data_IF_053033579969
#
_entry.id   IF_053033579969
#
_cell.length_a   1.000
_cell.length_b   1.000
_cell.length_c   1.000
_cell.angle_alpha   90.00
_cell.angle_beta   90.00
_cell.angle_gamma   90.00
#
_symmetry.space_group_name_H-M   'P 1'
#
loop_
_entity.id
_entity.type
_entity.pdbx_description
1 polymer ?
#
# COMPACT_ATOMS: atom_id res chain seq x y z
N UNK A 1 29.79 6.06 -15.79
CA UNK A 1 28.83 4.89 -15.39
C UNK A 1 27.06 5.08 -16.04
N UNK A 2 26.85 4.80 -16.62
CA UNK A 2 25.71 4.45 -16.91
C UNK A 2 24.80 4.05 -16.55
N UNK A 3 24.19 4.20 -15.51
CA UNK A 3 23.08 3.88 -14.70
C UNK A 3 21.75 4.26 -15.09
N UNK A 4 21.93 4.65 -16.46
CA UNK A 4 20.43 5.09 -17.29
C UNK A 4 19.77 4.33 -18.40
N UNK A 5 21.13 4.03 -19.12
CA UNK A 5 20.66 2.84 -20.19
C UNK A 5 19.70 2.11 -20.09
N UNK A 6 18.62 1.30 -18.80
CA UNK A 6 18.24 0.25 -19.38
C UNK A 6 16.82 0.92 -18.54
N UNK A 7 16.53 2.29 -18.36
CA UNK A 7 15.36 2.68 -17.87
C UNK A 7 14.16 2.33 -18.81
N UNK A 8 14.54 2.01 -20.20
CA UNK A 8 13.06 1.87 -20.99
C UNK A 8 12.54 0.16 -20.81
N UNK A 9 13.83 -0.68 -20.31
CA UNK A 9 13.10 -1.64 -20.37
C UNK A 9 12.14 -2.52 -19.26
N UNK A 10 11.75 -2.04 -18.74
CA UNK A 10 11.29 -2.38 -17.51
C UNK A 10 9.36 -2.15 -17.81
N UNK A 11 9.09 -0.58 -18.72
CA UNK A 11 8.11 -0.28 -19.17
C UNK A 11 7.52 -1.21 -20.39
N UNK A 12 8.43 -2.06 -20.89
CA UNK A 12 7.75 -3.05 -22.33
C UNK A 12 8.19 -4.30 -21.61
N UNK A 13 8.32 -4.59 -19.91
CA UNK A 13 8.06 -5.90 -19.44
C UNK A 13 6.80 -6.08 -19.20
N UNK A 14 6.18 -6.93 -20.04
CA UNK A 14 4.87 -7.90 -19.99
C UNK A 14 4.30 -8.39 -18.96
N UNK A 15 5.20 -8.57 -17.65
CA UNK A 15 4.60 -8.40 -16.28
C UNK A 15 4.10 -7.62 -15.45
N UNK A 16 5.33 -6.68 -15.78
CA UNK A 16 5.13 -4.93 -15.12
C UNK A 16 4.23 -4.70 -15.59
N UNK A 17 3.61 -4.47 -17.19
CA UNK A 17 2.64 -4.24 -17.76
C UNK A 17 1.12 -4.62 -17.36
N UNK A 18 1.00 -5.58 -16.90
CA UNK A 18 0.13 -6.59 -16.94
C UNK A 18 -0.24 -6.29 -15.00
N UNK A 19 0.51 -6.39 -14.31
CA UNK A 19 0.00 -5.65 -12.78
C UNK A 19 -0.31 -4.34 -13.16
N UNK A 20 0.36 -3.46 -13.75
CA UNK A 20 -0.02 -1.67 -13.76
C UNK A 20 -1.55 -1.70 -14.58
N UNK A 21 -1.40 -2.55 -15.51
CA UNK A 21 -3.04 -2.56 -16.02
C UNK A 21 -3.85 -2.77 -15.08
N UNK A 22 -3.68 -3.75 -13.95
CA UNK A 22 -4.78 -4.00 -12.91
C UNK A 22 -5.19 -2.98 -11.92
N UNK A 23 -4.10 -2.21 -11.35
CA UNK A 23 -3.82 -1.21 -10.75
C UNK A 23 -5.28 -0.01 -11.24
N UNK A 24 -4.67 -0.13 -12.42
CA UNK A 24 -5.42 1.29 -13.60
C UNK A 24 -6.67 1.01 -13.68
N UNK A 25 -6.88 -0.53 -14.01
CA UNK A 25 -8.55 -1.15 -13.99
C UNK A 25 -9.55 -0.52 -12.65
N UNK A 26 -8.51 -1.03 -11.89
CA UNK A 26 -9.26 -1.13 -10.05
C UNK A 26 -9.42 0.35 -10.00
N UNK A 27 -9.13 1.51 -10.12
CA UNK A 27 -9.05 2.67 -9.80
C UNK A 27 -9.93 3.29 -10.73
N UNK A 28 -10.43 2.61 -12.12
CA UNK A 28 -10.74 2.73 -12.81
C UNK A 28 -12.66 2.61 -12.50
N UNK A 29 -12.63 1.66 -12.36
CA UNK A 29 -13.84 0.86 -11.59
C UNK A 29 -14.35 1.62 -10.16
N UNK A 30 -13.02 1.62 -9.46
CA UNK A 30 -13.47 2.92 -8.38
C UNK A 30 -14.59 4.22 -8.60
N UNK A 31 -13.51 5.30 -9.86
CA UNK A 31 -14.14 6.50 -9.99
C UNK A 31 -15.21 6.25 -11.03
N UNK A 32 -15.45 5.29 -11.79
CA UNK A 32 -16.90 5.06 -12.05
C UNK A 32 -18.22 4.26 -10.99
N UNK A 33 -17.80 3.86 -10.21
CA UNK A 33 -18.77 3.94 -9.15
C UNK A 33 -18.97 4.89 -8.39
N UNK A 34 -17.76 5.32 -7.59
CA UNK A 34 -18.11 5.95 -6.20
C UNK A 34 -19.11 7.38 -6.52
N UNK A 35 -18.91 7.96 -8.25
CA UNK A 35 -19.87 8.65 -8.26
C UNK A 35 -21.07 8.31 -8.05
N UNK A 36 -22.21 7.24 -7.71
CA UNK A 36 -23.39 6.42 -7.13
C UNK A 36 -23.48 6.60 -6.00
N UNK A 37 -21.84 7.36 -5.30
CA UNK A 37 -22.43 7.40 -3.84
C UNK A 37 -22.36 8.82 -3.07
N UNK A 38 -23.61 8.71 -1.98
CA UNK A 38 -23.83 9.66 -1.45
C UNK A 38 -23.06 10.59 -0.78
N UNK A 39 -22.48 11.91 -1.74
CA UNK A 39 -21.12 12.78 -1.38
C UNK A 39 -21.69 13.58 -0.61
N UNK A 40 -22.90 13.67 0.50
CA UNK A 40 -23.00 14.64 0.84
C UNK A 40 -22.72 14.19 2.34
N UNK A 41 -22.58 13.13 2.40
CA UNK A 41 -22.06 12.21 3.79
C UNK A 41 -20.71 12.31 4.09
N UNK A 42 -20.38 12.88 4.83
CA UNK A 42 -18.49 13.34 5.43
C UNK A 42 -18.25 12.27 5.05
N UNK A 43 -18.58 10.90 5.72
CA UNK A 43 -17.79 9.62 5.65
C UNK A 43 -17.29 9.50 4.04
N UNK A 44 -18.04 9.82 3.12
CA UNK A 44 -17.94 9.27 1.73
C UNK A 44 -16.91 10.49 0.89
N UNK A 45 -16.85 11.67 1.78
CA UNK A 45 -16.00 12.61 1.43
C UNK A 45 -14.51 12.07 1.79
N UNK A 46 -14.45 11.72 3.30
CA UNK A 46 -12.88 10.94 4.01
C UNK A 46 -12.65 9.91 2.27
N UNK A 47 -13.03 9.12 2.85
CA UNK A 47 -13.16 7.95 1.18
C UNK A 47 -12.58 7.93 0.36
N UNK A 48 -13.47 9.03 0.05
CA UNK A 48 -12.84 9.73 -1.34
C UNK A 48 -11.26 10.51 -1.47
N UNK A 49 -11.16 11.21 -0.27
CA UNK A 49 -9.73 11.80 0.02
C UNK A 49 -8.78 10.76 0.28
N UNK A 50 -8.64 9.92 0.91
CA UNK A 50 -8.04 8.38 1.42
C UNK A 50 -7.74 7.58 -0.53
N UNK A 51 -8.72 7.68 -0.83
CA UNK A 51 -8.36 6.98 -2.47
C UNK A 51 -7.69 7.57 -3.13
N UNK A 52 -7.85 9.46 -3.40
CA UNK A 52 -7.48 10.01 -4.11
C UNK A 52 -5.07 9.60 -3.43
N UNK A 53 -5.14 9.57 -2.31
CA UNK A 53 -4.03 9.79 -1.63
C UNK A 53 -3.39 8.37 -2.06
N UNK A 54 -4.32 7.12 -2.00
CA UNK A 54 -3.55 6.17 -2.55
C UNK A 54 -3.30 5.82 -3.51
N UNK A 55 -4.38 6.43 -4.26
CA UNK A 55 -4.15 6.44 -6.12
C UNK A 55 -2.74 7.10 -6.36
N UNK A 56 -2.02 8.47 -5.70
CA UNK A 56 -1.10 9.04 -6.03
C UNK A 56 -0.03 8.28 -5.48
N UNK A 57 -0.06 7.80 -4.39
CA UNK A 57 1.24 6.57 -4.17
C UNK A 57 1.11 5.64 -4.95
N UNK A 58 0.35 4.84 -5.47
CA UNK A 58 0.31 3.92 -6.36
C UNK A 58 1.27 4.29 -7.69
N UNK A 59 1.00 5.53 -8.03
CA UNK A 59 1.48 6.21 -9.52
C UNK A 59 2.93 6.60 -9.15
N UNK A 60 2.98 7.08 -8.14
CA UNK A 60 4.29 7.53 -7.50
C UNK A 60 5.18 6.16 -7.42
N UNK A 61 4.58 5.17 -6.79
CA UNK A 61 5.12 4.10 -6.48
C UNK A 61 5.90 3.17 -8.15
N UNK A 62 4.83 3.18 -9.08
CA UNK A 62 5.46 2.21 -10.61
C UNK A 62 5.67 3.45 -11.30
N UNK A 63 5.86 4.50 -11.06
CA UNK A 63 6.78 5.63 -11.75
C UNK A 63 8.25 5.31 -11.79
N UNK A 64 8.62 5.25 -10.13
CA UNK A 64 9.72 4.95 -9.48
C UNK A 64 10.43 3.09 -10.09
N UNK A 65 9.27 2.51 -9.54
CA UNK A 65 9.63 1.09 -10.05
C UNK A 65 10.15 1.01 -11.58
N UNK A 66 9.46 1.45 -12.72
CA UNK A 66 9.37 1.91 -13.77
C UNK A 66 11.09 2.09 -14.40
N UNK A 67 11.55 3.03 -13.69
CA UNK A 67 12.62 4.05 -13.83
C UNK A 67 13.64 3.13 -12.87
N UNK A 68 14.01 1.45 -12.05
CA UNK A 68 14.25 1.02 -11.96
C UNK A 68 14.94 2.18 -10.17
N UNK A 69 14.14 2.69 -9.92
CA UNK A 69 14.61 3.55 -8.75
C UNK A 69 14.02 2.55 -7.23
N UNK A 70 14.53 1.37 -7.31
CA UNK A 70 14.40 0.17 -6.19
C UNK A 70 14.16 0.76 -5.00
N UNK A 71 15.19 2.02 -4.51
CA UNK A 71 15.01 2.08 -2.93
C UNK A 71 13.79 2.90 -2.44
N UNK A 72 13.22 4.32 -3.63
CA UNK A 72 12.55 4.88 -3.22
C UNK A 72 10.67 4.02 -3.68
N UNK A 73 11.08 3.52 -4.70
CA UNK A 73 9.81 2.48 -4.63
C UNK A 73 9.50 1.43 -3.99
N UNK A 74 10.61 0.92 -3.28
CA UNK A 74 10.22 -0.27 -1.96
C UNK A 74 9.46 0.78 -0.62
N UNK A 75 10.06 2.22 -0.53
CA UNK A 75 9.51 2.77 0.62
C UNK A 75 8.06 2.96 0.00
N UNK A 76 8.02 3.60 -1.27
CA UNK A 76 6.30 3.91 -1.27
C UNK A 76 5.49 2.77 -1.20
N UNK A 77 5.93 1.37 -1.79
CA UNK A 77 5.39 -0.12 -1.32
C UNK A 77 5.05 -0.21 -0.15
N UNK A 78 5.87 -0.23 0.92
CA UNK A 78 5.98 -0.35 2.16
C UNK A 78 4.59 1.35 2.44
N UNK A 79 5.03 2.10 2.63
CA UNK A 79 3.60 3.37 2.58
C UNK A 79 2.34 2.54 2.34
N UNK A 80 1.88 2.32 1.03
CA UNK A 80 1.05 1.53 0.22
C UNK A 80 0.10 0.65 1.03
N UNK A 81 1.35 -0.13 1.34
CA UNK A 81 0.73 -1.40 2.20
C UNK A 81 0.05 -0.66 3.74
N UNK A 82 0.74 0.10 3.68
CA UNK A 82 0.63 0.82 5.53
C UNK A 82 -1.34 1.29 5.18
N UNK A 83 -1.33 2.42 4.06
CA UNK A 83 -2.39 3.00 3.72
C UNK A 83 -3.83 1.70 3.51
N UNK A 84 -3.36 0.37 3.10
CA UNK A 84 -4.49 -0.54 2.19
C UNK A 84 -5.07 -1.10 4.29
N UNK A 85 -3.76 -1.20 4.35
CA UNK A 85 -4.06 -2.05 5.36
C UNK A 85 -4.98 -1.31 7.31
N UNK A 86 -4.96 0.79 7.06
CA UNK A 86 -5.34 1.34 7.77
C UNK A 86 -6.62 1.24 7.26
N UNK A 87 -6.81 1.63 6.06
CA UNK A 87 -7.90 1.97 5.23
C UNK A 87 -9.25 0.73 5.12
N UNK A 88 -8.57 -0.31 5.20
CA UNK A 88 -9.52 -1.73 5.32
C UNK A 88 -9.63 -2.13 6.56
N UNK A 89 -9.02 -2.03 7.56
CA UNK A 89 -9.28 -1.77 8.72
C UNK A 89 -10.76 -0.66 9.65
N UNK A 90 -10.05 0.38 8.41
CA UNK A 90 -11.29 1.17 9.21
C UNK A 90 -12.24 0.87 8.50
N UNK A 91 -12.74 0.63 7.31
CA UNK A 91 -13.78 -0.06 6.11
C UNK A 91 -14.17 -1.05 6.80
N UNK A 92 -14.03 -2.17 7.68
CA UNK A 92 -14.77 -2.93 8.42
C UNK A 92 -14.76 -2.56 9.35
N UNK A 93 -14.76 -1.45 10.23
CA UNK A 93 -15.27 -1.30 11.80
C UNK A 93 -16.73 -0.62 11.59
N UNK A 94 -17.45 -1.50 12.30
CA UNK A 94 -19.06 -0.80 11.81
C UNK A 94 -19.05 0.40 13.50
N UNK A 95 -17.76 0.37 14.14
CA UNK A 95 -18.45 1.86 15.17
C UNK A 95 -17.71 3.29 14.09
N UNK A 96 -18.95 4.22 14.16
CA UNK A 96 -18.17 5.19 13.49
C UNK A 96 -17.19 5.99 14.13
N UNK A 97 -16.92 5.70 15.46
CA UNK A 97 -16.05 6.49 16.03
C UNK A 97 -14.82 6.06 15.60
N UNK A 98 -14.86 5.06 15.01
CA UNK A 98 -12.81 4.94 14.47
C UNK A 98 -13.08 5.72 13.01
N UNK A 99 -13.63 5.95 12.82
CA UNK A 99 -13.13 6.93 11.61
C UNK A 99 -12.87 8.71 12.17
N UNK A 100 -13.67 8.66 13.05
CA UNK A 100 -13.08 10.43 14.21
C UNK A 100 -12.31 10.31 14.74
N UNK A 101 -11.75 9.14 15.08
CA UNK A 101 -10.14 8.84 15.51
C UNK A 101 -9.22 9.07 14.78
N UNK A 102 -9.46 8.12 13.33
CA UNK A 102 -8.60 9.22 12.28
C UNK A 102 -8.36 10.29 11.93
N UNK A 103 -9.71 11.07 12.13
CA UNK A 103 -9.62 11.89 12.05
C UNK A 103 -9.24 13.47 12.83
N UNK A 104 -9.05 12.71 13.86
CA UNK A 104 -8.55 13.11 15.09
C UNK A 104 -7.01 13.19 15.03
N UNK A 105 -6.47 12.31 13.62
CA UNK A 105 -4.40 12.19 13.67
C UNK A 105 -4.51 13.66 13.12
N UNK A 106 -5.33 13.86 12.24
CA UNK A 106 -4.95 15.82 11.47
C UNK A 106 -4.82 16.34 12.13
N UNK A 107 -6.06 16.48 13.15
CA UNK A 107 -5.86 17.39 14.14
C UNK A 107 -4.05 17.91 15.05
N UNK A 108 -3.76 16.55 15.42
CA UNK A 108 -2.85 16.64 16.19
C UNK A 108 -1.53 16.56 15.10
N UNK A 109 -1.42 16.26 14.28
CA UNK A 109 -0.42 16.45 13.21
C UNK A 109 -0.16 17.93 13.09
N UNK A 110 -1.13 18.67 12.82
CA UNK A 110 -1.04 19.68 12.36
C UNK A 110 -0.90 20.80 13.62
N UNK A 111 -1.05 20.50 15.13
CA UNK A 111 -0.84 20.75 16.28
C UNK A 111 0.67 20.68 17.00
N UNK A 112 1.05 19.46 16.09
CA UNK A 112 2.84 19.22 16.27
C UNK A 112 3.51 20.14 15.13
N UNK A 113 3.01 19.92 14.40
CA UNK A 113 3.70 21.01 13.13
C UNK A 113 3.77 22.05 13.47
N UNK A 114 2.82 22.92 13.68
CA UNK A 114 2.55 24.13 14.39
C UNK A 114 3.56 24.37 15.44
N UNK A 115 3.94 23.58 16.60
CA UNK A 115 5.22 23.69 17.27
C UNK A 115 6.16 23.48 16.91
N UNK A 116 6.89 22.44 15.80
CA UNK A 116 7.60 22.52 15.40
C UNK A 116 7.49 23.58 15.02
N UNK A 117 7.25 24.57 14.12
CA UNK A 117 7.57 25.74 13.10
C UNK A 117 7.89 26.58 14.11
N UNK A 118 7.03 27.02 14.94
CA UNK A 118 7.33 28.15 16.33
C UNK A 118 8.71 27.37 16.69
N UNK A 119 9.02 26.20 17.13
CA UNK A 119 10.68 26.05 17.61
C UNK A 119 11.79 26.48 16.35
N UNK A 120 11.23 26.14 14.98
CA UNK A 120 12.27 26.71 14.12
C UNK A 120 12.14 28.08 14.02
N UNK A 121 11.10 28.82 14.58
CA UNK A 121 11.36 30.20 13.64
C UNK A 121 10.45 30.11 12.26
N UNK A 122 10.45 29.32 11.86
CA UNK A 122 9.27 29.32 10.51
C UNK A 122 8.25 29.77 10.41
N UNK A 123 7.59 30.51 9.48
CA UNK A 123 6.28 30.88 9.49
C UNK A 123 5.65 29.62 8.96
N UNK A 124 4.46 28.88 8.85
CA UNK A 124 4.09 27.89 7.92
C UNK A 124 3.55 29.04 6.78
N UNK A 125 3.50 28.45 5.87
CA UNK A 125 2.92 28.68 4.47
C UNK A 125 1.40 28.35 4.24
N UNK A 126 1.01 27.75 5.24
CA UNK A 126 -0.33 26.93 6.02
C UNK A 126 -1.07 27.07 6.78
N UNK A 127 -2.07 27.62 7.21
CA UNK A 127 -3.04 27.75 8.29
C UNK A 127 -2.95 26.85 9.23
N UNK A 128 -1.92 26.66 10.10
CA UNK A 128 -2.17 25.29 11.07
C UNK A 128 -3.41 25.47 12.11
N UNK A 129 -3.81 26.61 12.75
CA UNK A 129 -5.13 26.24 13.54
C UNK A 129 -5.53 24.97 13.01
N UNK A 130 -5.62 24.65 14.73
CA UNK A 130 -5.31 23.19 14.74
C UNK A 130 -7.12 22.69 14.96
N UNK A 131 -7.83 23.70 15.17
CA UNK A 131 -9.38 23.48 15.37
C UNK A 131 -9.66 22.45 16.37
N UNK A 132 -8.53 22.03 17.11
CA UNK A 132 -8.56 21.27 18.33
C UNK A 132 -9.97 21.53 19.21
N UNK A 133 -9.83 23.02 19.68
CA UNK A 133 -10.58 23.17 20.46
C UNK A 133 -12.07 22.98 20.34
N UNK A 134 -12.28 22.76 19.09
CA UNK A 134 -13.77 22.44 18.59
C UNK A 134 -13.84 20.88 17.94
N UNK A 135 -13.13 20.35 18.46
CA UNK A 135 -12.89 18.55 18.40
C UNK A 135 -13.92 18.10 19.63
N UNK A 136 -14.88 17.36 19.23
CA UNK A 136 -15.50 16.50 19.78
C UNK A 136 -14.25 15.80 20.99
N UNK A 137 -14.96 15.66 22.33
CA UNK A 137 -14.59 15.71 23.78
C UNK A 137 -13.80 14.13 23.19
N UNK A 138 -14.25 13.23 22.96
CA UNK A 138 -13.75 11.64 22.13
C UNK A 138 -12.42 11.72 21.62
N UNK A 139 -12.20 12.14 21.07
CA UNK A 139 -11.41 13.03 19.95
C UNK A 139 -9.70 12.94 20.63
N UNK A 140 -10.32 13.57 21.83
CA UNK A 140 -8.89 13.62 22.57
C UNK A 140 -8.70 12.67 23.71
N UNK A 141 -9.96 11.64 23.91
CA UNK A 141 -9.91 10.44 25.02
C UNK A 141 -8.81 9.42 24.32
N UNK A 142 -9.36 9.19 22.87
CA UNK A 142 -8.83 7.42 22.29
C UNK A 142 -8.09 7.66 21.45
N UNK A 143 -7.38 9.15 21.14
CA UNK A 143 -6.28 9.31 20.05
C UNK A 143 -4.94 8.52 19.90
N UNK A 144 -4.42 8.20 21.60
CA UNK A 144 -3.52 7.11 21.75
C UNK A 144 -3.75 5.81 21.41
N UNK A 145 -5.07 5.63 21.14
CA UNK A 145 -5.32 3.93 20.62
C UNK A 145 -4.89 3.91 19.11
N UNK A 146 -5.51 4.62 18.13
CA UNK A 146 -5.07 4.18 16.55
C UNK A 146 -3.55 4.24 16.55
N UNK A 147 -2.43 4.89 17.27
CA UNK A 147 -1.34 5.21 17.03
C UNK A 147 -0.63 4.21 17.19
N UNK A 148 -1.07 3.61 18.41
CA UNK A 148 -0.29 2.84 18.91
C UNK A 148 -0.59 1.19 18.66
N UNK A 149 -1.73 1.25 18.14
CA UNK A 149 -1.54 0.05 17.24
C UNK A 149 -1.02 -0.57 16.31
N UNK A 150 -0.07 -1.56 16.31
CA UNK A 150 1.01 -1.72 15.47
C UNK A 150 0.16 -2.54 13.82
N UNK A 151 0.86 -2.51 12.62
CA UNK A 151 0.03 -2.31 11.56
C UNK A 151 0.14 -4.03 11.46
N UNK A 152 0.61 -4.83 11.74
CA UNK A 152 0.67 -6.30 12.13
C UNK A 152 -0.78 -6.53 12.18
N UNK A 153 -1.08 -6.15 13.88
CA UNK A 153 -2.14 -6.52 14.70
C UNK A 153 -3.56 -5.86 13.62
N UNK A 154 -3.32 -4.30 13.34
CA UNK A 154 -4.59 -4.22 11.71
C UNK A 154 -4.40 -5.19 10.95
N UNK A 155 -3.74 -5.89 10.27
CA UNK A 155 -3.47 -6.09 8.93
C UNK A 155 -4.54 -7.88 9.64
N UNK A 156 -4.34 -8.32 10.59
CA UNK A 156 -4.75 -9.54 11.01
C UNK A 156 -6.43 -9.40 11.28
N UNK A 157 -6.33 -8.40 12.21
CA UNK A 157 -7.87 -7.95 12.89
C UNK A 157 -9.06 -7.80 11.38
N UNK A 158 -8.44 -7.30 10.45
CA UNK A 158 -8.78 -6.99 9.32
C UNK A 158 -9.12 -8.43 8.50
N UNK A 159 -8.24 -9.17 8.53
CA UNK A 159 -8.10 -10.52 7.59
C UNK A 159 -8.96 -11.01 8.43
N UNK A 160 -9.49 -11.08 9.60
CA UNK A 160 -9.74 -11.95 10.52
C UNK A 160 -11.79 -11.36 10.43
N UNK A 161 -11.94 -10.40 9.81
CA UNK A 161 -13.31 -9.54 9.72
C UNK A 161 -13.56 -10.39 8.60
N UNK A 162 -12.35 -10.70 7.40
CA UNK A 162 -13.01 -10.44 6.13
C UNK A 162 -13.16 -11.99 5.68
N UNK A 163 -12.51 -12.55 6.16
CA UNK A 163 -12.59 -14.28 5.93
C UNK A 163 -14.14 -15.30 6.36
N UNK A 164 -14.96 -14.41 6.63
CA UNK A 164 -16.61 -14.67 6.69
C UNK A 164 -17.47 -14.49 5.33
N UNK A 165 -16.60 -13.69 4.23
CA UNK A 165 -17.56 -13.62 2.80
C UNK A 165 -17.35 -14.25 1.88
N UNK A 166 -18.00 -14.93 1.04
CA UNK A 166 -18.08 -15.07 0.03
C UNK A 166 -17.33 -13.96 -1.26
N UNK A 167 -16.82 -13.65 -1.41
CA UNK A 167 -16.07 -12.38 -2.25
C UNK A 167 -14.68 -13.14 -1.87
N UNK A 168 -13.92 -12.78 -3.10
CA UNK A 168 -12.56 -13.69 -3.22
C UNK A 168 -11.91 -12.18 -3.06
N UNK A 169 -12.04 -11.05 -3.21
CA UNK A 169 -10.91 -10.19 -2.64
C UNK A 169 -11.06 -9.70 -1.42
N UNK A 170 -12.25 -9.91 -0.76
CA UNK A 170 -12.62 -10.02 0.63
C UNK A 170 -11.84 -11.14 1.64
N UNK A 171 -11.59 -12.05 0.79
CA UNK A 171 -10.59 -12.99 1.56
C UNK A 171 -8.87 -12.86 1.32
N UNK A 172 -8.45 -12.76 0.26
CA UNK A 172 -7.38 -11.66 0.18
C UNK A 172 -6.78 -10.98 1.89
N UNK A 173 -5.58 -12.02 1.94
CA UNK A 173 -4.81 -11.99 3.20
C UNK A 173 -4.14 -11.09 3.27
N UNK A 174 -4.01 -9.68 3.79
CA UNK A 174 -2.91 -8.56 3.90
C UNK A 174 -2.04 -9.20 4.88
N UNK A 175 -1.97 -10.02 5.76
CA UNK A 175 -1.21 -10.17 7.02
C UNK A 175 0.10 -10.98 6.48
N UNK A 176 -0.39 -10.97 4.95
CA UNK A 176 0.61 -12.48 4.60
C UNK A 176 1.57 -11.29 3.75
N UNK A 177 1.83 -10.43 3.52
CA UNK A 177 2.05 -9.57 2.74
C UNK A 177 2.91 -8.47 3.63
N UNK A 178 2.73 -8.71 5.03
CA UNK A 178 3.96 -7.74 6.27
C UNK A 178 5.06 -7.95 6.15
N UNK A 179 5.04 -9.50 6.37
CA UNK A 179 6.92 -9.73 6.36
C UNK A 179 7.42 -9.71 5.24
N UNK A 180 7.16 -9.76 3.60
CA UNK A 180 7.75 -9.58 2.76
C UNK A 180 7.56 -8.29 2.35
N UNK A 181 6.85 -6.98 2.76
CA UNK A 181 6.64 -5.76 1.97
C UNK A 181 6.96 -4.76 3.26
N UNK A 182 6.06 -4.69 4.59
CA UNK A 182 6.24 -3.83 5.31
C UNK A 182 7.77 -3.97 6.49
N UNK A 183 8.24 -5.19 6.29
CA UNK A 183 9.35 -5.49 7.44
C UNK A 183 11.04 -4.97 6.42
N UNK A 184 10.63 -5.90 5.52
CA UNK A 184 11.94 -5.22 4.43
C UNK A 184 11.55 -4.00 4.12
N UNK A 185 10.86 -3.41 3.50
CA UNK A 185 10.65 -1.59 3.22
C UNK A 185 10.99 -1.01 4.29
N UNK A 186 10.77 -1.23 5.81
CA UNK A 186 11.11 -0.79 7.20
C UNK A 186 12.68 -0.43 6.98
N UNK A 187 13.46 -1.49 6.47
CA UNK A 187 14.63 -2.37 6.82
C UNK A 187 15.03 -1.37 5.36
N UNK A 188 15.03 -1.04 4.05
CA UNK A 188 15.21 -0.14 3.34
C UNK A 188 15.36 1.26 4.09
N UNK A 189 13.83 1.59 4.86
CA UNK A 189 14.18 3.24 4.76
C UNK A 189 14.99 3.67 5.85
N UNK A 190 15.26 2.48 6.79
CA UNK A 190 16.47 3.03 8.06
C UNK A 190 17.93 2.82 7.61
N UNK A 191 18.17 2.14 6.34
CA UNK A 191 19.42 1.82 5.57
C UNK A 191 20.17 0.79 6.36
N UNK A 192 19.09 -0.04 6.77
CA UNK A 192 19.91 -1.21 7.66
C UNK A 192 21.29 -2.28 6.32
N UNK A 193 22.20 -2.93 6.95
CA UNK A 193 23.07 -3.68 5.84
C UNK A 193 21.86 -4.57 4.73
N UNK A 194 21.07 -4.94 5.27
CA UNK A 194 19.95 -5.82 4.70
C UNK A 194 19.38 -4.85 3.63
N UNK A 195 19.40 -3.32 3.64
CA UNK A 195 18.85 -2.71 2.62
C UNK A 195 19.86 -2.28 1.52
N UNK A 196 21.21 -2.30 2.02
CA UNK A 196 22.34 -1.99 1.45
C UNK A 196 22.61 -3.33 -0.10
N UNK A 197 22.35 -4.27 0.70
CA UNK A 197 22.58 -5.43 -0.43
C UNK A 197 21.35 -5.26 -1.27
N UNK A 198 20.34 -5.35 -0.50
CA UNK A 198 19.12 -5.43 -1.64
C UNK A 198 19.05 -3.96 -2.81
N UNK A 199 19.95 -2.86 -2.77
CA UNK A 199 20.05 -1.89 -3.92
C UNK A 199 21.50 -2.36 -5.08
N UNK A 200 21.36 -3.79 -4.81
CA UNK A 200 22.21 -4.61 -5.68
C UNK A 200 23.62 -3.94 -6.28
N UNK A 201 24.08 -3.41 -4.69
CA UNK A 201 25.33 -3.65 -4.79
C UNK A 201 26.41 -4.76 -4.81
N UNK A 202 26.96 -4.59 -5.90
CA UNK A 202 27.93 -5.79 -5.99
C UNK A 202 29.47 -4.93 -6.57
N UNK A 203 30.56 -5.98 -6.02
CA UNK A 203 32.15 -5.76 -5.96
C UNK A 203 32.24 -6.19 -7.54
N UNK A 204 32.47 -4.87 -8.27
CA UNK A 204 33.11 -5.22 -10.04
C UNK A 204 34.41 -4.10 -10.22
N UNK A 205 35.26 -5.00 -11.33
CA UNK A 205 36.09 -4.56 -11.86
C UNK A 205 36.52 -3.32 -11.19
N UNK A 206 36.01 -2.47 -10.98
CA UNK A 206 36.58 -0.74 -10.78
C UNK A 206 36.05 -0.09 -9.22
N UNK A 207 35.49 -1.27 -8.46
CA UNK A 207 35.01 -0.82 -7.54
C UNK A 207 33.47 -1.27 -7.32
N UNK A 208 32.76 -0.60 -6.62
CA UNK A 208 31.09 -1.28 -6.17
C UNK A 208 30.24 -0.79 -7.38
N UNK A 209 30.04 -2.01 -7.73
CA UNK A 209 28.55 -1.31 -8.97
C UNK A 209 27.61 -1.27 -8.58
N UNK A 210 26.24 -0.95 -8.73
CA UNK A 210 24.92 -0.74 -8.51
C UNK A 210 24.31 -1.39 -10.09
N UNK A 211 23.83 -2.56 -9.62
CA UNK A 211 22.92 -3.90 -10.78
C UNK A 211 21.96 -4.11 -10.18
N UNK A 212 20.53 -3.13 -10.66
CA UNK A 212 19.42 -2.99 -9.86
C UNK A 212 19.02 -4.63 -9.76
N UNK A 213 18.53 -5.25 -8.93
CA UNK A 213 17.67 -6.68 -9.18
C UNK A 213 16.85 -6.49 -10.44
N UNK A 214 16.49 -7.03 -11.22
CA UNK A 214 15.80 -6.81 -12.85
C UNK A 214 14.18 -7.56 -12.42
N UNK A 215 14.24 -8.07 -11.10
CA UNK A 215 12.61 -8.77 -10.92
C UNK A 215 12.38 -7.68 -9.78
N UNK A 216 12.70 -6.55 -9.14
CA UNK A 216 12.36 -6.00 -8.07
C UNK A 216 11.07 -5.14 -8.24
N UNK A 217 11.19 -4.38 -9.39
CA UNK A 217 10.17 -3.49 -10.42
C UNK A 217 8.60 -4.29 -10.23
N UNK A 218 8.60 -5.61 -10.76
CA UNK A 218 7.99 -6.35 -10.83
C UNK A 218 6.84 -6.72 -9.87
N UNK A 219 8.01 -7.05 -8.58
CA UNK A 219 7.99 -7.62 -7.39
C UNK A 219 6.81 -6.65 -6.52
N UNK A 220 6.94 -5.09 -6.74
CA UNK A 220 6.66 -4.04 -6.49
C UNK A 220 5.17 -3.84 -6.86
N UNK A 221 5.32 -3.99 -7.98
CA UNK A 221 4.26 -3.39 -9.32
C UNK A 221 2.96 -4.71 -8.85
N UNK A 222 3.43 -6.18 -8.59
CA UNK A 222 2.48 -7.23 -8.03
C UNK A 222 1.66 -6.52 -6.72
N UNK A 223 2.51 -6.54 -5.38
CA UNK A 223 2.09 -6.27 -4.63
C UNK A 223 0.92 -4.86 -4.92
N UNK A 224 1.33 -3.39 -5.28
CA UNK A 224 0.87 -2.48 -5.32
C UNK A 224 -0.46 -2.89 -5.77
N UNK A 225 -0.68 -3.00 -7.01
CA UNK A 225 -1.86 -3.94 -7.77
C UNK A 225 -2.94 -4.68 -6.56
N UNK A 226 -2.06 -5.69 -5.75
CA UNK A 226 -3.13 -6.05 -5.08
C UNK A 226 -4.12 -5.28 -4.22
N UNK A 227 -3.10 -4.51 -3.35
CA UNK A 227 -3.37 -3.35 -2.65
C UNK A 227 -4.03 -2.52 -3.03
N UNK A 228 -4.12 -2.06 -4.26
CA UNK A 228 -5.03 -0.99 -5.19
C UNK A 228 -6.62 -1.93 -5.17
N UNK A 229 -6.54 -3.08 -5.66
CA UNK A 229 -7.34 -3.70 -5.86
C UNK A 229 -8.40 -3.72 -4.45
N UNK A 230 -8.02 -4.33 -3.59
CA UNK A 230 -8.48 -4.70 -2.24
C UNK A 230 -8.69 -3.03 -1.52
N UNK A 231 -8.03 -2.23 -1.95
CA UNK A 231 -9.00 -1.08 -1.13
C UNK A 231 -9.83 -0.40 -1.91
N UNK A 232 -9.85 -0.46 -3.18
CA UNK A 232 -11.08 -0.24 -4.17
C UNK A 232 -11.88 -1.21 -3.54
N UNK A 233 -12.02 -2.10 -3.87
CA UNK A 233 -13.07 -2.82 -3.29
C UNK A 233 -13.80 -2.41 -1.53
N UNK A 234 -13.24 -1.99 -0.58
CA UNK A 234 -13.41 -1.52 0.48
C UNK A 234 -14.17 -0.48 0.48
N UNK A 235 -13.29 0.21 -0.20
CA UNK A 235 -14.40 1.70 -0.55
C UNK A 235 -15.43 1.60 -1.06
N UNK A 236 -15.59 1.37 -2.34
CA UNK A 236 -17.63 0.98 -2.76
C UNK A 236 -17.95 0.20 -1.82
N UNK A 237 -17.59 -0.56 -0.59
CA UNK A 237 -18.63 -1.51 0.07
C UNK A 237 -18.89 -0.34 1.21
N UNK A 238 -17.76 0.30 1.40
CA UNK A 238 -18.08 1.39 2.80
C UNK A 238 -18.64 2.86 2.62
N UNK A 239 -18.79 2.73 1.20
CA UNK A 239 -19.25 3.96 0.46
C UNK A 239 -21.24 3.74 0.17
N UNK A 240 -21.43 2.07 0.32
CA UNK A 240 -22.60 1.57 0.29
C UNK A 240 -22.70 2.05 -1.25
N UNK A 241 -21.94 1.54 -2.01
CA UNK A 241 -21.90 1.61 -3.50
C UNK A 241 -21.94 0.00 -3.77
N UNK A 242 -23.07 -0.87 -4.86
CA UNK A 242 -22.73 -2.09 -4.87
C UNK A 242 -21.55 -2.17 -6.00
N UNK A 243 -20.24 -2.67 -5.40
CA UNK A 243 -19.22 -2.85 -6.21
C UNK A 243 -19.90 -4.09 -6.80
N UNK A 244 -19.32 -4.24 -8.58
CA UNK A 244 -19.51 -5.27 -9.16
C UNK A 244 -18.77 -6.02 -8.80
N UNK A 245 -19.07 -7.22 -7.70
CA UNK A 245 -18.04 -8.16 -6.92
C UNK A 245 -17.13 -9.29 -8.14
N UNK A 246 -18.22 -9.86 -9.10
CA UNK A 246 -17.68 -10.20 -9.94
C UNK A 246 -16.20 -9.66 -10.93
N UNK A 247 -16.37 -8.31 -11.00
CA UNK A 247 -14.98 -7.77 -11.75
C UNK A 247 -13.86 -7.48 -10.91
N UNK A 248 -14.26 -7.29 -9.26
CA UNK A 248 -13.02 -7.11 -8.75
C UNK A 248 -12.14 -8.63 -8.39
N UNK A 249 -13.22 -9.53 -8.27
CA UNK A 249 -12.76 -11.31 -7.71
C UNK A 249 -12.16 -11.61 -9.25
N UNK A 250 -13.02 -11.06 -10.42
CA UNK A 250 -11.84 -11.23 -11.55
C UNK A 250 -10.47 -10.95 -11.49
N UNK A 251 -10.14 -9.33 -11.36
CA UNK A 251 -9.33 -9.18 -10.97
C UNK A 251 -8.24 -9.78 -9.83
N UNK A 252 -8.65 -10.03 -9.18
CA UNK A 252 -7.92 -10.79 -8.18
C UNK A 252 -7.43 -12.45 -8.75
N UNK A 253 -8.05 -12.72 -9.39
CA UNK A 253 -7.84 -14.44 -10.18
C UNK A 253 -6.92 -13.93 -11.20
N UNK A 254 -7.23 -12.76 -12.22
CA UNK A 254 -5.91 -12.38 -13.42
C UNK A 254 -4.52 -12.12 -12.65
N UNK A 255 -4.31 -11.46 -10.95
CA UNK A 255 -3.43 -11.37 -10.00
C UNK A 255 -2.72 -12.74 -9.92
N UNK A 256 -3.53 -13.54 -9.63
CA UNK A 256 -2.98 -14.99 -9.08
C UNK A 256 -2.62 -15.58 -10.35
N UNK A 257 -3.10 -15.75 -11.29
CA UNK A 257 -2.70 -15.95 -12.55
C UNK A 257 -1.60 -15.34 -13.29
N UNK A 258 -1.49 -14.34 -12.89
CA UNK A 258 0.03 -13.67 -13.56
C UNK A 258 1.18 -13.86 -12.30
N UNK A 259 0.72 -13.83 -11.31
CA UNK A 259 1.76 -14.34 -9.75
C UNK A 259 2.33 -16.15 -10.37
N UNK A 260 1.54 -16.54 -11.11
CA UNK A 260 2.14 -17.75 -10.82
C UNK A 260 2.79 -18.51 -12.65
N UNK A 261 2.89 -17.45 -13.68
CA UNK A 261 3.11 -17.72 -14.68
C UNK A 261 4.87 -16.42 -14.40
N UNK A 262 4.72 -15.92 -13.80
CA UNK A 262 5.92 -15.21 -13.30
C UNK A 262 7.01 -15.99 -12.18
N UNK A 263 6.53 -17.30 -11.99
CA UNK A 263 7.55 -18.62 -11.06
C UNK A 263 7.41 -17.50 -9.69
N UNK A 264 6.86 -16.80 -9.42
CA UNK A 264 7.55 -15.39 -8.29
C UNK A 264 6.74 -16.11 -6.85
N UNK A 265 5.75 -16.88 -6.92
CA UNK A 265 5.47 -17.66 -5.94
C UNK A 265 5.28 -19.46 -6.31
N UNK A 266 6.06 -20.18 -5.22
CA UNK A 266 5.54 -21.46 -5.58
C UNK A 266 4.38 -22.18 -5.75
N UNK A 267 3.49 -22.36 -6.63
CA UNK A 267 2.19 -23.13 -6.87
C UNK A 267 1.74 -23.71 -5.61
N UNK A 268 0.90 -23.39 -4.51
CA UNK A 268 0.62 -23.98 -3.54
C UNK A 268 0.31 -25.68 -3.74
N UNK A 269 -0.22 -25.83 -4.82
CA UNK A 269 -1.08 -27.11 -5.74
C UNK A 269 0.09 -28.24 -5.93
N UNK A 270 1.27 -27.83 -6.13
CA UNK A 270 2.52 -28.23 -6.43
C UNK A 270 3.24 -28.93 -5.01
N UNK A 271 3.96 -30.21 -4.89
CA UNK A 271 4.35 -30.32 -3.69
C UNK A 271 5.85 -29.74 -3.79
N UNK A 272 6.13 -29.26 -2.49
CA UNK A 272 7.59 -29.02 -2.64
C UNK A 272 8.64 -29.26 -3.06
N UNK A 273 9.31 -28.47 -3.90
CA UNK A 273 10.44 -29.49 -4.41
C UNK A 273 11.52 -29.72 -3.38
N UNK A 274 11.54 -30.72 -3.33
CA UNK A 274 12.91 -30.93 -2.65
C UNK A 274 14.16 -30.57 -3.32
N UNK A 275 15.13 -29.86 -2.75
CA UNK A 275 15.90 -29.52 -3.40
C UNK A 275 17.16 -31.19 -3.28
N UNK A 276 17.19 -31.69 -4.46
CA UNK A 276 18.34 -32.51 -4.29
C UNK A 276 19.26 -32.31 -3.27
N UNK A 277 19.74 -32.87 -2.60
CA UNK A 277 20.93 -32.98 -1.86
C UNK A 277 21.63 -32.43 -1.70
N UNK A 278 21.94 -31.00 -0.60
CA UNK A 278 23.01 -30.98 0.15
C UNK A 278 23.40 -32.39 1.14
N UNK A 279 24.05 -33.21 0.50
CA UNK A 279 24.85 -34.23 1.13
C UNK A 279 25.78 -34.05 1.18
N UNK A 280 26.73 -33.97 2.81
CA UNK A 280 27.45 -33.82 3.14
C UNK A 280 28.22 -32.94 3.62
#
# INVERSE_FOLDING_TARGET
MRAFDHLGDYVSNPAFSAFHGLSVRAFSLYHSRIVEADLSRPLTDLIRRMMYVAEASSVGLRLNASWALTHPAFSLCRDRFEQCVRFSWLARQSDAREWYRYIADYYLTRNRLKHAFKQTGIDPVVDLDDGLDEAPPYVRERFAYWRNTPIDQMARRRDDLAGITASRVDREKLFGFYDSIYRQGSSVAHYDLYSINMLGLHEGPGGLVLAPDPYMPIVLALHCAMFDIVQCAEALAKADVPAPAASLDGMVIEWWAFVRRTGMLDDPTKPPTREPGRAG
#
